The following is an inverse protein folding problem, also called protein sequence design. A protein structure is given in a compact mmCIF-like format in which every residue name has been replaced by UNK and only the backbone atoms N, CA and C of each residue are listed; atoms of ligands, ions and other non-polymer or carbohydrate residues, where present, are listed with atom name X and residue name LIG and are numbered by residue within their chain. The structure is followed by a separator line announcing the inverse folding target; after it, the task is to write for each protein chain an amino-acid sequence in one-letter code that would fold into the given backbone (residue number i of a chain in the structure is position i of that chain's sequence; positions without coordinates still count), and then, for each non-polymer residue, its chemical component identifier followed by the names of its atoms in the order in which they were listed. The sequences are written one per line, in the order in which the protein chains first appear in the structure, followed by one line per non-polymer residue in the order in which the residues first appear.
data_IF_085256242546
#
_entry.id   IF_085256242546
#
_cell.length_a   1.000
_cell.length_b   1.000
_cell.length_c   1.000
_cell.angle_alpha   90.00
_cell.angle_beta   90.00
_cell.angle_gamma   90.00
#
_symmetry.space_group_name_H-M   'P 1'
#
loop_
_entity.id
_entity.type
_entity.pdbx_description
1 polymer ?
#
# COMPACT_ATOMS: atom_id res chain seq x y z
N UNK A 1 13.61 -4.96 -4.03
CA UNK A 1 12.73 -3.33 -3.97
C UNK A 1 13.18 -2.83 -5.06
N UNK A 2 12.74 -3.06 -6.32
CA UNK A 2 13.23 -2.32 -7.47
C UNK A 2 12.94 -0.60 -7.35
N UNK A 3 12.04 -0.32 -7.20
CA UNK A 3 11.06 1.16 -7.48
C UNK A 3 11.63 1.50 -6.25
N UNK A 4 12.56 1.07 -4.78
CA UNK A 4 13.21 2.28 -3.53
C UNK A 4 14.37 2.17 -4.73
N UNK A 5 15.13 0.79 -5.09
CA UNK A 5 16.27 1.67 -5.59
C UNK A 5 16.42 2.52 -6.66
N UNK A 6 15.19 2.33 -7.70
CA UNK A 6 15.50 3.70 -8.78
C UNK A 6 15.51 5.40 -8.35
N UNK A 7 14.53 5.16 -6.62
CA UNK A 7 15.07 6.90 -6.36
C UNK A 7 16.19 6.88 -6.09
N UNK A 8 17.12 5.92 -5.56
CA UNK A 8 18.56 6.17 -5.40
C UNK A 8 19.35 6.22 -7.06
N UNK A 9 19.19 5.63 -7.69
CA UNK A 9 19.63 5.06 -9.27
C UNK A 9 19.18 6.67 -9.63
N UNK A 10 17.86 7.36 -9.68
CA UNK A 10 17.48 8.39 -10.25
C UNK A 10 18.73 9.54 -10.05
N UNK A 11 19.03 9.87 -8.60
CA UNK A 11 19.84 10.92 -7.94
C UNK A 11 21.23 10.51 -8.35
N UNK A 12 21.59 9.13 -9.29
CA UNK A 12 22.93 8.74 -9.29
C UNK A 12 23.78 7.89 -8.44
N UNK A 13 22.94 7.34 -7.28
CA UNK A 13 23.78 7.20 -6.04
C UNK A 13 23.38 5.46 -5.91
N UNK A 14 23.57 4.67 -5.15
CA UNK A 14 23.38 3.35 -4.90
C UNK A 14 23.02 3.45 -3.58
N UNK A 15 21.35 2.60 -3.72
CA UNK A 15 20.68 2.50 -2.20
C UNK A 15 21.42 1.75 -1.05
N UNK A 16 22.56 0.68 -1.56
CA UNK A 16 23.01 -0.21 -0.66
C UNK A 16 24.13 0.45 0.24
N UNK A 17 24.53 1.98 -0.17
CA UNK A 17 25.14 2.85 0.54
C UNK A 17 24.47 3.41 1.59
N UNK A 18 23.35 3.28 1.62
CA UNK A 18 22.66 4.35 2.22
C UNK A 18 21.50 3.03 3.75
N UNK A 19 20.80 1.57 2.81
CA UNK A 19 20.42 0.50 3.41
C UNK A 19 20.77 -0.46 3.56
N UNK A 20 20.63 -1.58 4.19
CA UNK A 20 21.15 -2.72 4.38
C UNK A 20 19.65 -3.65 4.31
N UNK A 21 19.05 -3.63 3.29
CA UNK A 21 18.23 -4.65 2.88
C UNK A 21 17.99 -5.91 2.91
N UNK A 22 17.44 -7.02 3.36
CA UNK A 22 17.37 -8.43 3.50
C UNK A 22 15.99 -9.05 3.03
N UNK A 23 15.85 -10.03 2.15
CA UNK A 23 14.72 -10.54 2.28
C UNK A 23 14.53 -11.79 3.32
N UNK A 24 13.26 -12.07 3.55
CA UNK A 24 12.89 -12.82 4.80
C UNK A 24 13.04 -14.24 4.09
N UNK A 25 13.08 -15.23 4.85
CA UNK A 25 12.50 -16.68 4.28
C UNK A 25 11.75 -17.39 4.09
N UNK A 26 11.08 -16.44 5.47
CA UNK A 26 9.12 -16.66 5.34
C UNK A 26 8.21 -15.20 4.94
N UNK A 27 7.19 -14.92 4.92
CA UNK A 27 6.29 -14.02 4.59
C UNK A 27 5.91 -13.45 5.99
N UNK A 28 4.64 -14.34 6.51
CA UNK A 28 4.61 -14.12 7.92
C UNK A 28 4.28 -15.84 8.83
N UNK A 29 3.63 -15.82 9.51
CA UNK A 29 2.75 -17.09 9.98
C UNK A 29 1.41 -16.74 10.78
N UNK A 30 0.33 -17.51 9.75
CA UNK A 30 -1.10 -17.46 9.77
C UNK A 30 -1.20 -18.35 10.95
N UNK A 31 -2.31 -18.10 12.23
CA UNK A 31 -2.69 -18.53 13.07
C UNK A 31 -4.46 -18.76 12.83
N UNK A 32 -4.69 -19.80 12.83
CA UNK A 32 -6.30 -20.26 13.11
C UNK A 32 -6.64 -20.33 14.00
N UNK A 33 -5.87 -21.13 14.94
CA UNK A 33 -6.06 -21.38 16.02
C UNK A 33 -4.69 -21.18 16.93
N UNK A 34 -4.63 -21.67 18.52
CA UNK A 34 -3.72 -21.41 19.35
C UNK A 34 -2.96 -23.09 18.73
N UNK A 35 -3.54 -23.84 18.10
CA UNK A 35 -2.69 -25.27 17.36
C UNK A 35 -2.79 -25.39 15.94
N UNK A 36 -3.48 -23.79 15.36
CA UNK A 36 -3.36 -24.48 14.00
C UNK A 36 -2.72 -23.18 13.32
N UNK A 37 -1.59 -23.14 12.49
CA UNK A 37 -0.87 -22.74 12.41
C UNK A 37 -0.75 -22.68 10.24
N UNK A 38 0.04 -21.84 9.52
CA UNK A 38 0.90 -21.96 8.28
C UNK A 38 1.55 -21.06 8.64
N UNK A 39 2.76 -21.22 7.91
CA UNK A 39 3.88 -21.01 7.81
C UNK A 39 4.45 -20.44 6.56
N UNK A 40 4.18 -19.58 6.01
CA UNK A 40 4.13 -19.32 4.58
C UNK A 40 5.53 -18.97 4.48
N UNK A 41 6.44 -19.60 3.11
CA UNK A 41 7.48 -19.51 3.04
C UNK A 41 7.59 -18.64 1.39
N UNK A 42 9.13 -17.59 1.82
CA UNK A 42 9.24 -17.25 0.35
C UNK A 42 9.52 -17.95 -0.92
N UNK A 43 10.34 -19.29 -0.45
CA UNK A 43 10.74 -20.02 -1.83
C UNK A 43 9.45 -21.14 -2.03
N UNK A 44 9.35 -21.08 -3.56
CA UNK A 44 8.64 -21.66 -4.50
C UNK A 44 7.88 -23.03 -4.15
N UNK A 45 9.54 -23.85 -3.98
CA UNK A 45 9.38 -25.32 -3.29
C UNK A 45 8.93 -25.34 -2.40
N UNK A 46 9.14 -24.74 -1.56
CA UNK A 46 8.81 -24.92 0.11
C UNK A 46 7.13 -24.21 0.05
N UNK A 47 6.98 -23.81 -1.10
CA UNK A 47 5.59 -23.08 -0.76
C UNK A 47 4.34 -23.99 -1.57
N UNK A 48 4.80 -24.86 -2.82
CA UNK A 48 4.41 -26.37 -2.88
C UNK A 48 4.09 -27.12 -1.63
N UNK A 49 5.08 -27.48 -1.64
CA UNK A 49 4.85 -28.39 -0.42
C UNK A 49 4.33 -27.78 0.97
N UNK A 50 4.27 -26.99 1.28
CA UNK A 50 3.02 -26.12 2.14
C UNK A 50 1.69 -26.50 1.78
N UNK A 51 1.49 -26.51 0.19
CA UNK A 51 -0.17 -26.40 -0.35
C UNK A 51 -0.01 -27.54 -0.42
N UNK A 52 0.21 -28.20 -0.82
CA UNK A 52 -0.04 -29.63 -0.77
C UNK A 52 -0.17 -30.44 0.83
N UNK A 53 0.21 -29.90 1.67
CA UNK A 53 0.12 -30.50 3.08
C UNK A 53 -1.58 -30.09 3.43
N UNK A 54 -1.59 -28.89 2.86
CA UNK A 54 -2.69 -28.40 3.36
C UNK A 54 -4.24 -29.42 2.94
N UNK A 55 -3.82 -29.34 1.27
CA UNK A 55 -4.81 -30.18 0.36
C UNK A 55 -4.17 -30.56 -0.82
N UNK A 56 -4.24 -31.76 -0.97
CA UNK A 56 -3.20 -32.43 -2.21
C UNK A 56 -4.00 -31.75 -3.61
N UNK A 57 -3.05 -31.41 -4.82
CA UNK A 57 -3.39 -31.00 -5.76
C UNK A 57 -3.54 -29.37 -5.29
N UNK A 58 -3.80 -28.71 -4.45
CA UNK A 58 -3.96 -27.28 -4.70
C UNK A 58 -2.73 -26.53 -5.50
N UNK A 59 -1.95 -26.90 -5.54
CA UNK A 59 -0.80 -25.76 -6.01
C UNK A 59 -1.00 -25.80 -7.14
N UNK A 60 -2.03 -26.46 -8.38
CA UNK A 60 -1.76 -26.54 -9.34
C UNK A 60 -3.13 -25.05 -9.67
N UNK A 61 -3.72 -25.05 -8.78
CA UNK A 61 -5.39 -23.89 -8.49
C UNK A 61 -4.28 -22.46 -8.20
N UNK A 62 -3.45 -22.82 -7.26
CA UNK A 62 -2.73 -21.59 -6.95
C UNK A 62 -1.83 -21.17 -7.57
N UNK A 63 -1.10 -21.95 -7.97
CA UNK A 63 -0.40 -21.25 -9.69
C UNK A 63 -0.52 -20.41 -10.44
N UNK A 64 -1.66 -21.35 -10.78
CA UNK A 64 -3.16 -21.04 -11.88
C UNK A 64 -3.69 -19.22 -11.37
N UNK A 65 -3.77 -18.57 -9.72
CA UNK A 65 -4.59 -18.27 -9.89
C UNK A 65 -3.26 -16.67 -9.71
N UNK A 66 -2.16 -17.30 -9.35
CA UNK A 66 -1.10 -16.12 -9.74
C UNK A 66 -0.71 -15.72 -10.63
N UNK A 67 -0.40 -16.78 -11.92
CA UNK A 67 -0.92 -16.55 -13.28
C UNK A 67 -1.62 -15.14 -13.73
N UNK A 68 -2.72 -15.59 -13.41
CA UNK A 68 -3.84 -14.69 -14.02
C UNK A 68 -3.57 -13.47 -13.46
N UNK A 69 -3.35 -13.21 -12.43
CA UNK A 69 -3.31 -12.16 -11.28
C UNK A 69 -1.81 -11.28 -12.07
N UNK A 70 -0.85 -12.38 -12.16
CA UNK A 70 0.41 -11.33 -12.80
C UNK A 70 -0.04 -11.00 -14.58
N UNK A 71 -0.85 -11.63 -14.96
CA UNK A 71 -0.98 -11.11 -16.28
C UNK A 71 -1.68 -9.96 -15.99
N UNK A 72 -2.50 -9.57 -15.11
CA UNK A 72 -3.24 -8.11 -14.64
C UNK A 72 -2.71 -7.24 -14.25
N UNK A 73 -1.78 -7.77 -13.12
CA UNK A 73 -0.47 -6.55 -12.99
C UNK A 73 0.24 -6.02 -13.93
N UNK A 74 0.62 -6.52 -14.96
CA UNK A 74 1.41 -6.31 -15.96
C UNK A 74 0.80 -5.35 -16.81
N UNK A 75 -0.59 -5.68 -17.19
CA UNK A 75 -1.16 -4.49 -17.45
C UNK A 75 -1.74 -3.29 -16.96
N UNK A 76 -1.80 -3.60 -15.54
CA UNK A 76 -2.03 -2.27 -14.43
C UNK A 76 -0.87 -1.80 -14.39
N UNK A 77 0.31 -2.45 -14.74
CA UNK A 77 1.77 -1.30 -14.46
C UNK A 77 2.15 -0.72 -15.37
N UNK A 78 2.07 -1.49 -16.74
CA UNK A 78 2.33 -0.53 -17.90
C UNK A 78 1.45 0.37 -18.37
N UNK A 79 0.18 0.01 -18.55
CA UNK A 79 -0.97 0.97 -18.90
C UNK A 79 -1.86 1.70 -18.10
N UNK A 80 -1.28 1.50 -16.72
CA UNK A 80 -1.94 2.50 -15.91
C UNK A 80 -1.28 3.51 -14.79
N UNK A 81 -0.40 2.04 -13.91
CA UNK A 81 0.35 2.69 -12.91
C UNK A 81 1.79 3.64 -13.26
N UNK A 82 2.63 2.96 -14.62
CA UNK A 82 3.73 3.88 -14.76
C UNK A 82 3.29 5.11 -15.84
N UNK A 83 2.59 5.34 -16.35
CA UNK A 83 2.20 6.04 -16.93
C UNK A 83 1.36 7.44 -16.37
N UNK A 84 1.65 8.50 -16.75
CA UNK A 84 1.54 9.90 -16.78
C UNK A 84 -0.28 10.36 -17.19
N UNK A 85 -1.28 10.21 -16.33
CA UNK A 85 -2.37 11.12 -16.96
C UNK A 85 -2.01 12.55 -16.35
N UNK A 86 -2.25 13.82 -17.38
CA UNK A 86 -2.37 14.93 -17.00
C UNK A 86 -3.41 15.72 -17.66
N UNK A 87 -4.29 14.73 -18.62
CA UNK A 87 -5.99 15.57 -18.96
C UNK A 87 -6.64 14.28 -18.65
N UNK A 88 -8.04 14.92 -18.89
CA UNK A 88 -9.17 13.59 -18.37
C UNK A 88 -9.37 12.69 -20.02
N UNK A 89 -8.89 13.00 -21.48
CA UNK A 89 -8.51 12.39 -22.37
C UNK A 89 -7.33 11.13 -22.15
N UNK A 90 -6.61 11.57 -21.65
CA UNK A 90 -5.44 10.46 -21.46
C UNK A 90 -5.96 9.12 -21.04
N UNK A 91 -6.94 9.32 -19.94
CA UNK A 91 -7.76 8.36 -19.18
C UNK A 91 -9.02 7.35 -20.23
N UNK A 92 -9.67 8.87 -20.21
CA UNK A 92 -10.96 8.17 -20.96
C UNK A 92 -10.89 7.94 -22.69
N UNK A 93 -9.95 6.88 -22.76
CA UNK A 93 -10.04 6.77 -24.38
C UNK A 93 -10.21 5.14 -24.78
N UNK A 94 -10.34 5.23 -25.91
CA UNK A 94 -10.79 3.88 -26.25
C UNK A 94 -9.94 2.42 -25.53
N UNK A 95 -8.49 2.88 -26.56
CA UNK A 95 -7.55 2.01 -25.63
C UNK A 95 -7.17 1.45 -24.42
N UNK A 96 -7.34 2.68 -23.46
CA UNK A 96 -7.22 2.43 -21.97
C UNK A 96 -8.24 1.79 -21.34
N UNK A 97 -9.68 2.15 -21.90
CA UNK A 97 -10.69 1.84 -22.09
C UNK A 97 -11.53 -0.42 -22.32
N UNK A 98 -10.37 -0.63 -23.45
CA UNK A 98 -10.05 -1.56 -23.54
C UNK A 98 -9.03 -2.39 -22.91
N UNK A 99 -7.82 -1.63 -22.60
CA UNK A 99 -7.04 -2.54 -21.33
C UNK A 99 -7.48 -2.49 -20.00
N UNK A 100 -8.58 -1.54 -19.66
CA UNK A 100 -9.19 -1.83 -18.27
C UNK A 100 -10.25 -2.94 -18.61
N UNK A 101 -10.70 -3.29 -19.02
CA UNK A 101 -11.64 -4.24 -19.49
C UNK A 101 -10.65 -5.28 -18.92
N UNK A 102 -9.51 -5.77 -19.55
CA UNK A 102 -8.56 -6.99 -19.18
C UNK A 102 -8.50 -7.39 -17.96
N UNK A 103 -8.28 -6.26 -17.17
CA UNK A 103 -7.69 -6.25 -15.98
C UNK A 103 -9.09 -7.12 -14.65
N UNK A 104 -10.31 -7.37 -15.73
CA UNK A 104 -11.33 -7.54 -15.46
C UNK A 104 -12.15 -7.31 -13.43
N UNK A 105 -11.88 -5.91 -13.35
CA UNK A 105 -12.33 -5.35 -12.54
C UNK A 105 -13.59 -5.57 -11.87
N UNK A 106 -14.99 -6.14 -12.47
CA UNK A 106 -15.91 -6.17 -12.08
C UNK A 106 -16.15 -7.40 -11.18
N UNK A 107 -15.53 -8.17 -11.30
CA UNK A 107 -15.39 -9.32 -10.22
C UNK A 107 -15.00 -9.29 -8.84
N UNK A 108 -15.26 -9.49 -7.79
CA UNK A 108 -14.90 -9.67 -6.32
C UNK A 108 -13.81 -10.47 -6.20
N UNK A 109 -12.95 -9.76 -5.35
CA UNK A 109 -11.51 -10.57 -4.91
C UNK A 109 -11.55 -11.98 -4.24
N UNK A 110 -12.79 -12.78 -3.32
CA UNK A 110 -13.07 -13.60 -2.87
C UNK A 110 -13.70 -14.79 -4.06
N UNK A 111 -14.90 -14.11 -4.78
CA UNK A 111 -14.64 -14.94 -6.00
C UNK A 111 -14.01 -15.67 -6.94
N UNK A 112 -13.23 -14.85 -6.93
CA UNK A 112 -12.05 -15.03 -7.98
C UNK A 112 -11.01 -16.32 -7.52
N UNK A 113 -11.11 -15.86 -6.30
CA UNK A 113 -9.97 -16.83 -5.45
C UNK A 113 -10.33 -18.20 -5.63
N UNK A 114 -12.40 -18.33 -4.86
CA UNK A 114 -12.96 -19.51 -4.96
C UNK A 114 -12.56 -20.07 -6.55
N UNK A 115 -12.80 -19.77 -7.47
CA UNK A 115 -12.29 -20.62 -8.70
C UNK A 115 -11.36 -21.15 -8.75
N UNK A 116 -10.17 -20.80 -8.29
CA UNK A 116 -9.04 -21.67 -8.62
C UNK A 116 -8.85 -22.41 -6.96
N UNK A 117 -9.43 -22.16 -6.54
CA UNK A 117 -8.67 -22.88 -4.80
C UNK A 117 -9.87 -23.16 -4.00
N UNK A 118 -9.62 -24.34 -3.33
CA UNK A 118 -11.54 -24.91 -2.58
C UNK A 118 -11.21 -24.59 -1.81
N UNK A 119 -9.88 -24.76 -0.63
CA UNK A 119 -9.52 -25.18 0.41
C UNK A 119 -9.58 -23.81 1.02
N UNK A 120 -10.42 -23.41 2.00
CA UNK A 120 -11.05 -22.42 2.88
C UNK A 120 -9.67 -21.89 3.39
N UNK A 121 -8.76 -22.41 4.14
CA UNK A 121 -7.34 -21.56 4.61
C UNK A 121 -6.57 -20.84 3.53
N UNK A 122 -6.23 -21.61 2.61
CA UNK A 122 -5.19 -21.16 1.56
C UNK A 122 -6.80 -19.63 0.75
N UNK A 123 -7.73 -19.69 0.79
CA UNK A 123 -8.75 -18.79 0.56
C UNK A 123 -8.52 -17.64 1.24
N UNK A 124 -8.36 -18.14 2.75
CA UNK A 124 -8.25 -16.46 3.43
C UNK A 124 -6.79 -16.30 3.82
N UNK A 125 -5.75 -17.06 3.60
CA UNK A 125 -4.77 -16.40 3.01
C UNK A 125 -4.41 -15.19 1.90
N UNK A 126 -5.02 -15.82 0.92
CA UNK A 126 -5.06 -14.63 -0.14
C UNK A 126 -5.75 -13.64 0.15
N UNK A 127 -6.97 -13.65 0.83
CA UNK A 127 -8.31 -12.98 0.88
C UNK A 127 -7.94 -11.53 2.60
N UNK A 128 -7.04 -12.13 2.88
CA UNK A 128 -6.34 -11.39 4.27
C UNK A 128 -5.44 -10.32 3.83
N UNK A 129 -4.57 -10.82 2.85
CA UNK A 129 -4.06 -9.73 2.10
C UNK A 129 -4.62 -8.47 1.09
N UNK A 130 -5.38 -8.54 0.79
CA UNK A 130 -7.04 -7.40 0.39
C UNK A 130 -7.47 -6.25 1.17
N UNK A 131 -7.19 -6.71 2.89
CA UNK A 131 -7.78 -5.81 3.89
C UNK A 131 -6.27 -4.78 3.93
N UNK A 132 -5.28 -4.78 3.61
CA UNK A 132 -4.17 -3.66 3.61
C UNK A 132 -4.70 -2.57 3.15
N UNK A 133 -5.82 -2.50 2.24
CA UNK A 133 -6.26 -1.37 1.91
C UNK A 133 -7.41 -0.54 2.65
N UNK A 134 -7.17 -1.23 3.85
CA UNK A 134 -8.24 -0.41 4.50
C UNK A 134 -9.69 -0.69 3.78
N UNK A 135 -10.30 -1.80 3.18
CA UNK A 135 -11.41 -2.00 2.31
C UNK A 135 -11.88 -2.99 2.89
N UNK A 136 -13.12 -3.47 2.94
CA UNK A 136 -14.11 -4.57 2.49
C UNK A 136 -13.70 -5.27 1.63
N UNK A 137 -13.14 -7.04 2.07
CA UNK A 137 -12.47 -7.58 0.62
C UNK A 137 -14.00 -8.33 -0.13
N UNK A 138 -15.18 -8.16 0.56
CA UNK A 138 -16.26 -8.70 0.25
C UNK A 138 -16.84 -7.14 -0.93
N UNK A 139 -15.97 -6.17 -1.09
CA UNK A 139 -16.47 -5.14 -1.58
C UNK A 139 -15.20 -4.53 -2.50
N UNK A 140 -14.25 -5.20 -2.57
CA UNK A 140 -13.07 -4.52 -2.93
C UNK A 140 -13.14 -5.63 -4.39
N UNK A 141 -12.96 -4.57 -5.45
CA UNK A 141 -12.43 -5.37 -6.86
C UNK A 141 -11.26 -6.15 -6.47
N UNK A 142 -11.17 -7.20 -7.85
CA UNK A 142 -10.02 -8.28 -7.91
C UNK A 142 -9.15 -7.71 -8.41
N UNK A 143 -8.61 -6.38 -8.79
CA UNK A 143 -7.41 -5.85 -9.23
C UNK A 143 -6.81 -6.01 -7.73
N UNK A 144 -7.32 -5.50 -6.66
CA UNK A 144 -6.65 -6.15 -5.21
C UNK A 144 -6.10 -7.34 -4.59
N UNK A 145 -6.16 -8.17 -5.51
CA UNK A 145 -5.32 -9.56 -5.34
C UNK A 145 -4.09 -9.22 -6.11
N UNK A 146 -3.63 -8.47 -6.73
CA UNK A 146 -2.20 -7.90 -7.40
C UNK A 146 -1.29 -7.55 -6.04
N UNK A 147 -2.16 -7.49 -4.73
CA UNK A 147 -1.30 -7.12 -3.56
C UNK A 147 -0.84 -8.88 -3.07
N UNK A 148 -1.53 -9.46 -3.09
CA UNK A 148 -0.91 -11.24 -2.60
C UNK A 148 -0.08 -11.51 -3.34
N UNK A 149 -0.42 -11.45 -4.50
CA UNK A 149 0.57 -12.09 -5.63
C UNK A 149 1.98 -11.56 -5.47
N UNK A 150 2.09 -9.78 -5.64
CA UNK A 150 3.60 -9.22 -5.26
C UNK A 150 4.08 -9.44 -3.97
N UNK A 151 3.27 -10.25 -2.82
CA UNK A 151 4.55 -10.76 -2.03
C UNK A 151 4.63 -11.57 -1.85
N UNK A 152 3.83 -12.80 -2.54
CA UNK A 152 4.18 -14.14 -2.77
C UNK A 152 5.59 -14.34 -3.82
N UNK A 153 5.32 -13.58 -5.32
CA UNK A 153 6.02 -13.43 -6.17
C UNK A 153 7.31 -12.89 -6.00
N UNK A 154 7.54 -11.75 -5.39
CA UNK A 154 8.80 -11.06 -4.90
C UNK A 154 9.23 -11.22 -3.63
N UNK A 155 8.27 -11.49 -2.82
CA UNK A 155 9.15 -12.06 -1.22
C UNK A 155 8.85 -10.83 -0.47
N UNK A 156 9.28 -11.03 0.74
CA UNK A 156 8.90 -9.84 1.65
C UNK A 156 10.48 -9.89 2.33
N UNK A 157 10.51 -8.25 2.13
CA UNK A 157 11.94 -8.06 2.64
C UNK A 157 12.10 -7.02 3.82
N UNK A 158 13.22 -7.28 4.89
CA UNK A 158 13.30 -6.48 6.24
C UNK A 158 14.52 -5.04 6.19
N UNK A 159 14.32 -4.51 6.14
CA UNK A 159 15.19 -2.84 6.12
C UNK A 159 15.53 -3.01 7.71
N UNK A 160 17.10 -3.21 7.89
CA UNK A 160 18.10 -3.24 8.80
C UNK A 160 17.30 -1.72 9.09
N UNK A 161 17.56 -1.81 10.88
CA UNK A 161 16.94 -0.93 11.61
C UNK A 161 15.67 0.15 11.36
N UNK A 162 14.28 -1.18 10.88
CA UNK A 162 13.33 -0.76 11.03
C UNK A 162 13.19 0.07 9.86
N UNK A 163 11.92 0.34 9.68
CA UNK A 163 11.09 0.81 8.53
C UNK A 163 11.79 2.36 8.60
N UNK A 164 11.98 2.71 9.54
CA UNK A 164 12.60 4.59 9.94
C UNK A 164 13.66 4.75 8.97
N UNK A 165 14.50 3.59 8.94
CA UNK A 165 15.86 3.65 8.70
C UNK A 165 15.58 3.91 7.05
N UNK A 166 14.84 3.44 6.17
CA UNK A 166 14.61 4.28 4.82
C UNK A 166 14.13 5.87 4.76
N UNK A 167 13.30 6.38 5.61
CA UNK A 167 13.33 7.45 6.04
C UNK A 167 14.63 8.56 6.58
N UNK A 168 15.16 8.05 7.00
CA UNK A 168 16.59 8.26 7.25
C UNK A 168 17.62 8.40 6.13
N UNK A 169 17.70 7.59 5.13
CA UNK A 169 18.23 7.43 3.80
C UNK A 169 18.09 8.44 2.54
N UNK A 170 16.72 8.48 2.75
CA UNK A 170 16.09 9.49 2.12
C UNK A 170 16.32 11.12 2.53
N UNK A 171 16.43 11.18 3.99
CA UNK A 171 17.24 12.61 4.41
C UNK A 171 18.30 12.88 4.46
N UNK A 172 19.28 11.79 4.46
CA UNK A 172 20.85 11.94 3.76
C UNK A 172 20.85 12.37 2.25
N UNK A 173 20.08 11.52 1.85
CA UNK A 173 20.44 11.43 -0.02
C UNK A 173 19.98 13.06 -0.18
N UNK A 174 18.88 13.65 0.30
CA UNK A 174 17.92 14.73 -0.04
C UNK A 174 19.33 15.85 0.61
N UNK A 175 19.74 15.42 1.65
CA UNK A 175 20.37 17.22 2.12
C UNK A 175 21.57 16.56 1.18
N UNK A 176 22.28 15.41 0.59
CA UNK A 176 23.96 15.67 -0.21
C UNK A 176 22.98 16.05 -1.47
N UNK A 177 22.07 16.26 -1.89
CA UNK A 177 21.45 17.41 -3.08
C UNK A 177 21.00 18.66 -2.85
N UNK A 178 21.50 19.04 -1.60
CA UNK A 178 21.10 20.36 -1.12
C UNK A 178 19.63 20.98 -0.77
N UNK A 179 19.01 19.80 -0.78
CA UNK A 179 17.45 20.18 -0.08
C UNK A 179 17.57 20.27 1.38
N UNK A 180 17.23 21.34 1.63
CA UNK A 180 16.77 21.72 3.33
C UNK A 180 15.52 21.41 3.56
N UNK A 181 16.13 20.84 5.18
CA UNK A 181 14.62 20.05 5.91
C UNK A 181 14.18 20.50 6.69
N UNK A 182 13.00 21.24 6.97
CA UNK A 182 12.97 21.84 8.38
C UNK A 182 11.93 20.99 9.21
N UNK A 183 12.02 20.60 10.12
CA UNK A 183 10.71 20.01 11.39
C UNK A 183 10.52 21.03 11.94
N UNK A 184 9.96 20.77 13.07
CA UNK A 184 8.83 21.79 14.27
C UNK A 184 8.33 23.10 12.53
N UNK A 185 8.37 22.90 11.75
CA UNK A 185 7.67 23.71 10.93
C UNK A 185 6.72 23.64 10.37
N UNK A 186 5.38 24.67 11.58
CA UNK A 186 4.18 24.37 11.64
C UNK A 186 3.53 25.40 9.67
N UNK A 187 2.70 24.27 9.06
CA UNK A 187 2.42 25.31 7.57
C UNK A 187 1.22 25.74 8.11
N UNK A 188 1.00 27.12 8.70
CA UNK A 188 -0.49 27.28 9.10
C UNK A 188 -1.10 27.51 7.83
N UNK A 189 -0.81 28.12 6.77
CA UNK A 189 -1.85 28.14 5.32
C UNK A 189 -0.78 28.23 4.16
N UNK A 190 -1.08 28.07 3.09
CA UNK A 190 -0.72 27.69 1.64
C UNK A 190 -1.52 29.27 1.42
N UNK A 191 -0.40 30.34 1.33
CA UNK A 191 -0.73 31.69 0.18
C UNK A 191 -1.22 31.80 -1.09
N UNK A 192 -2.29 32.11 -1.67
CA UNK A 192 -2.66 31.99 -2.76
C UNK A 192 -2.85 33.33 -3.22
N UNK A 193 -2.39 33.93 -4.44
CA UNK A 193 -2.76 35.06 -5.25
C UNK A 193 -3.85 35.20 -5.84
N UNK A 194 -5.05 35.40 -5.59
CA UNK A 194 -6.50 35.36 -6.00
C UNK A 194 -6.44 35.87 -7.54
N UNK A 195 -6.05 37.34 -8.01
CA UNK A 195 -5.60 37.55 -9.51
C UNK A 195 -5.35 36.54 -10.10
N UNK A 196 -3.69 35.74 -9.86
CA UNK A 196 -3.76 34.84 -10.84
C UNK A 196 -3.92 32.85 -10.33
N UNK A 197 -4.53 33.24 -9.12
CA UNK A 197 -5.07 32.11 -8.65
C UNK A 197 -3.71 30.72 -8.72
N UNK A 198 -2.83 31.08 -8.26
CA UNK A 198 -1.65 30.47 -7.99
C UNK A 198 -1.11 30.75 -6.63
N UNK A 199 -0.53 29.58 -5.97
CA UNK A 199 -0.10 29.63 -4.45
C UNK A 199 1.59 30.49 -4.74
N UNK A 200 1.53 31.42 -4.15
CA UNK A 200 2.88 32.24 -3.90
C UNK A 200 3.78 32.35 -2.68
N UNK A 201 3.27 31.46 -1.04
CA UNK A 201 3.78 31.40 -0.23
C UNK A 201 3.09 30.48 0.59
N UNK A 202 3.84 30.43 1.45
CA UNK A 202 3.55 29.55 3.03
C UNK A 202 3.20 30.36 4.23
N UNK A 203 2.38 30.08 4.82
CA UNK A 203 2.64 30.70 6.66
C UNK A 203 3.38 29.30 7.25
N UNK A 204 4.07 29.60 7.85
CA UNK A 204 5.15 28.71 8.88
C UNK A 204 5.07 29.95 10.38
N UNK A 205 4.71 28.80 11.34
CA UNK A 205 5.22 29.65 12.24
C UNK A 205 4.50 30.76 12.59
N UNK A 206 3.65 31.39 11.96
CA UNK A 206 3.51 32.34 12.35
C UNK A 206 3.74 33.44 11.28
N UNK A 207 5.25 33.21 10.42
CA UNK A 207 5.67 33.96 9.63
C UNK A 207 5.90 33.43 7.96
N UNK A 208 5.74 34.49 6.99
CA UNK A 208 4.92 34.17 5.51
C UNK A 208 6.76 34.11 5.07
N UNK A 209 6.81 32.77 4.03
CA UNK A 209 7.62 33.27 3.33
C UNK A 209 7.18 32.56 1.66
N UNK A 210 8.34 33.08 1.06
CA UNK A 210 7.62 32.94 -0.54
C UNK A 210 7.96 32.06 -1.31
N UNK A 211 7.68 31.59 -2.20
CA UNK A 211 7.92 30.48 -3.14
C UNK A 211 7.09 30.19 -4.51
N UNK A 212 7.88 30.20 -5.66
CA UNK A 212 7.59 29.91 -6.43
C UNK A 212 6.50 28.95 -7.23
N UNK A 213 6.73 27.86 -6.09
CA UNK A 213 5.93 26.61 -6.73
C UNK A 213 6.05 26.24 -5.34
N UNK A 214 4.60 24.93 -4.94
CA UNK A 214 4.35 25.05 -3.71
C UNK A 214 4.30 23.19 -4.11
N UNK A 215 4.62 22.18 -3.71
CA UNK A 215 3.65 20.99 -3.78
C UNK A 215 3.07 20.60 -2.24
N UNK A 216 2.20 20.40 -2.16
CA UNK A 216 1.45 19.69 -0.78
C UNK A 216 1.52 18.19 -1.01
N UNK A 217 1.68 17.75 0.25
CA UNK A 217 2.02 16.41 0.12
C UNK A 217 1.31 16.00 1.28
N UNK A 218 0.53 16.89 2.52
CA UNK A 218 -0.63 16.71 2.79
C UNK A 218 -1.45 16.27 2.90
N UNK A 219 -2.51 15.48 3.62
CA UNK A 219 -3.78 14.70 3.12
C UNK A 219 -4.66 15.83 2.46
N UNK A 220 -5.21 15.62 1.69
CA UNK A 220 -6.13 16.28 0.60
C UNK A 220 -7.66 16.99 1.52
N UNK A 221 -8.02 16.00 2.15
CA UNK A 221 -9.21 16.80 3.34
C UNK A 221 -8.72 17.83 4.22
N UNK A 222 -7.38 17.86 4.56
CA UNK A 222 -6.53 18.10 5.81
C UNK A 222 -6.63 20.06 4.96
N UNK A 223 -5.65 19.61 3.56
CA UNK A 223 -4.74 20.53 3.21
C UNK A 223 -5.56 21.66 2.64
N UNK A 224 -7.13 20.84 1.75
CA UNK A 224 -8.11 21.53 1.45
C UNK A 224 -8.84 22.48 2.35
N UNK A 225 -9.51 21.80 3.87
CA UNK A 225 -9.92 22.72 5.07
C UNK A 225 -9.27 23.14 5.22
N UNK A 226 -8.31 23.05 5.85
CA UNK A 226 -7.46 23.92 6.75
C UNK A 226 -5.69 24.70 6.38
N UNK A 227 -5.52 24.08 5.36
CA UNK A 227 -4.39 25.20 4.91
C UNK A 227 -4.54 26.34 3.59
N UNK A 228 -5.53 25.99 3.47
CA UNK A 228 -6.39 26.53 2.08
C UNK A 228 -7.28 27.60 2.62
N UNK A 229 -7.79 29.26 1.98
CA UNK A 229 -9.04 30.03 2.75
C UNK A 229 -9.87 29.65 1.74
N UNK A 230 -11.21 29.31 2.29
CA UNK A 230 -12.25 29.12 2.08
C UNK A 230 -12.60 30.12 0.35
N UNK A 231 -12.41 31.22 0.24
CA UNK A 231 -12.39 31.55 -0.82
C UNK A 231 -11.53 31.47 -2.18
N UNK A 232 -10.49 30.65 -1.80
CA UNK A 232 -9.76 30.03 -2.73
C UNK A 232 -10.14 28.55 -2.62
N UNK A 233 -10.99 27.66 -2.49
CA UNK A 233 -11.09 26.42 -1.90
C UNK A 233 -11.86 25.77 -3.19
N UNK A 234 -11.46 24.23 -3.64
CA UNK A 234 -11.96 23.90 -4.70
C UNK A 234 -13.62 23.54 -5.07
N UNK A 235 -13.92 24.64 -5.66
CA UNK A 235 -15.47 24.75 -6.36
C UNK A 235 -16.29 22.98 -6.40
N UNK A 236 -14.93 22.01 -6.36
CA UNK A 236 -16.08 20.40 -6.38
C UNK A 236 -15.85 19.75 -5.54
N UNK A 237 -15.28 19.99 -4.52
CA UNK A 237 -14.96 19.72 -3.01
C UNK A 237 -14.99 20.97 -1.72
N UNK A 238 -16.35 21.04 -1.65
CA UNK A 238 -16.96 22.09 -0.71
C UNK A 238 -16.67 21.01 0.70
N UNK A 239 -16.41 21.98 1.88
CA UNK A 239 -16.26 21.08 3.59
C UNK A 239 -17.16 20.23 3.30
N UNK A 240 -18.91 20.32 3.03
CA UNK A 240 -20.12 18.90 3.25
C UNK A 240 -19.50 17.62 2.56
N UNK A 241 -18.77 17.87 1.15
CA UNK A 241 -18.76 16.96 0.98
C UNK A 241 -17.13 16.42 1.16
N UNK A 242 -16.50 17.12 1.68
CA UNK A 242 -15.23 16.06 2.20
C UNK A 242 -15.50 15.88 3.71
N UNK A 243 -16.44 16.37 4.53
CA UNK A 243 -17.29 15.51 5.49
C UNK A 243 -17.65 14.14 5.43
N UNK A 244 -18.13 14.09 4.29
CA UNK A 244 -19.41 13.16 3.90
C UNK A 244 -18.10 11.78 2.70
N UNK A 245 -17.02 12.12 2.47
CA UNK A 245 -16.03 10.85 2.02
C UNK A 245 -16.16 9.79 2.59
N UNK A 246 -15.75 8.78 1.92
CA UNK A 246 -15.54 7.20 2.87
C UNK A 246 -14.02 7.31 3.01
N UNK A 247 -13.99 7.05 4.31
CA UNK A 247 -12.57 7.12 4.35
C UNK A 247 -12.15 5.93 4.95
N UNK A 248 -10.96 5.11 4.21
CA UNK A 248 -10.56 3.81 4.78
C UNK A 248 -10.84 3.56 6.31
N UNK A 249 -11.04 2.20 6.46
CA UNK A 249 -10.68 2.19 8.24
C UNK A 249 -9.76 2.48 8.76
N UNK A 250 -9.34 2.95 9.81
CA UNK A 250 -8.27 3.14 11.08
C UNK A 250 -7.65 1.43 11.12
N UNK A 251 -6.39 2.00 12.75
CA UNK A 251 -5.95 1.15 12.79
C UNK A 251 -6.13 1.27 15.02
N UNK A 252 -6.53 0.56 15.30
CA UNK A 252 -5.83 0.39 16.19
C UNK A 252 -4.30 -0.13 16.94
N UNK A 253 -3.44 0.72 17.47
CA UNK A 253 -2.26 0.45 17.15
C UNK A 253 -1.58 0.21 18.89
N UNK A 254 -1.10 -1.04 19.77
CA UNK A 254 -0.16 -1.37 20.73
C UNK A 254 0.75 -1.52 20.69
N UNK A 255 1.66 -1.34 21.37
CA UNK A 255 3.19 -1.09 21.02
C UNK A 255 3.39 -1.63 22.63
N UNK A 256 3.68 -2.80 22.54
CA UNK A 256 4.36 -3.76 24.26
C UNK A 256 5.75 -3.80 23.95
N UNK A 257 6.47 -3.89 25.13
CA UNK A 257 7.99 -4.50 25.23
C UNK A 257 7.51 -5.32 25.90
N UNK A 258 8.63 -6.50 25.69
CA UNK A 258 8.59 -7.94 25.95
C UNK A 258 9.93 -8.01 26.87
N UNK A 259 9.95 -8.41 27.94
CA UNK A 259 11.57 -8.85 28.36
C UNK A 259 11.60 -10.31 28.31
N UNK A 260 11.54 -10.91 26.85
CA UNK A 260 11.93 -12.18 26.79
C UNK A 260 12.33 -12.08 25.43
N UNK A 261 13.34 -13.07 24.88
CA UNK A 261 13.45 -13.23 23.47
C UNK A 261 12.86 -14.12 22.87
N UNK A 262 12.24 -13.55 21.88
CA UNK A 262 10.66 -14.60 20.90
C UNK A 262 11.77 -14.93 19.31
N UNK A 263 13.19 -14.63 19.44
CA UNK A 263 13.01 -14.64 18.26
C UNK A 263 13.55 -15.97 17.47
N UNK A 264 13.37 -17.02 18.29
CA UNK A 264 13.20 -18.47 17.85
C UNK A 264 11.95 -19.08 17.65
N UNK A 265 10.78 -18.31 18.63
CA UNK A 265 9.26 -18.22 18.94
C UNK A 265 8.37 -17.76 17.88
N UNK A 266 8.58 -16.90 17.33
CA UNK A 266 7.86 -15.84 16.75
C UNK A 266 8.33 -15.82 15.10
N UNK A 267 7.86 -15.47 13.83
CA UNK A 267 8.16 -14.76 12.82
C UNK A 267 8.13 -12.97 12.65
N UNK A 268 8.50 -12.32 12.12
CA UNK A 268 8.47 -10.36 11.90
C UNK A 268 7.39 -10.15 11.89
N UNK A 269 6.15 -11.41 10.99
CA UNK A 269 4.95 -11.03 10.44
C UNK A 269 4.15 -11.88 10.75
N UNK A 270 3.04 -11.58 11.73
CA UNK A 270 1.99 -12.70 12.22
C UNK A 270 1.07 -12.17 12.25
N UNK A 271 -0.03 -13.05 11.71
CA UNK A 271 -1.32 -12.82 11.57
C UNK A 271 -2.15 -13.58 12.41
N UNK A 272 -3.46 -13.34 13.00
CA UNK A 272 -4.16 -14.21 13.78
C UNK A 272 -5.18 -13.79 13.67
N UNK A 273 -5.66 -14.81 12.84
CA UNK A 273 -7.38 -14.56 12.58
C UNK A 273 -8.62 -14.92 13.68
N UNK A 274 -9.29 -13.81 14.16
CA UNK A 274 -10.83 -14.06 14.67
C UNK A 274 -11.12 -15.21 14.26
N UNK A 275 -11.71 -15.89 15.62
CA UNK A 275 -12.60 -16.97 15.15
C UNK A 275 -13.88 -17.40 14.61
N UNK A 276 -14.43 -15.85 14.73
CA UNK A 276 -15.21 -15.48 13.55
C UNK A 276 -15.14 -14.12 12.81
N UNK A 277 -14.13 -14.55 11.48
CA UNK A 277 -13.53 -13.93 10.69
C UNK A 277 -14.41 -12.53 10.42
N UNK A 278 -15.61 -13.41 9.53
CA UNK A 278 -16.73 -12.59 9.25
C UNK A 278 -17.58 -11.70 9.61
N UNK A 279 -17.69 -11.99 11.79
CA UNK A 279 -18.43 -10.70 11.75
C UNK A 279 -17.42 -9.98 12.42
N UNK A 280 -16.10 -10.49 12.84
CA UNK A 280 -15.05 -9.37 12.52
C UNK A 280 -14.64 -8.18 11.59
N UNK A 281 -14.98 -8.54 10.53
CA UNK A 281 -14.55 -8.11 8.91
C UNK A 281 -16.17 -6.81 8.71
N UNK A 282 -17.24 -7.41 9.41
CA UNK A 282 -18.63 -7.21 9.65
C UNK A 282 -18.71 -5.51 10.63
N UNK A 283 -18.17 -5.87 11.79
CA UNK A 283 -17.89 -4.91 13.34
C UNK A 283 -16.61 -3.40 12.69
N UNK A 284 -16.01 -3.88 11.29
CA UNK A 284 -15.03 -2.57 11.22
C UNK A 284 -15.39 -2.03 9.54
N UNK A 285 -16.68 -2.39 9.07
CA UNK A 285 -16.59 -1.82 8.08
C UNK A 285 -18.09 -1.57 8.05
N UNK A 286 -19.30 -1.88 8.93
CA UNK A 286 -20.50 -1.71 9.62
C UNK A 286 -20.48 -0.15 9.80
#
# INVERSE_FOLDING_TARGET
PEIYRDVFNYAQKNMNDYLEIKQLSHIYDIYFSETDQIRVPTDLAQLRDMLESIEPNSTHGFMSFLTDIYERYEIARKYFLERTFRKPTDFYNPFTIYQGMKLKTFDKADNLIEKYVDNEKIQKMLAFQTLYIGIDPKRSPSLYSIIPMIELMFGVHFIKGGMYSFVRALQTLNEELGTQIYTNANVEEIIIDGRYKCAEGLKVNGHIEKYDKIICTADFPYATSSLIKNEHHPKKYTTQKIDNMDYSCSAFLMYIGVDKDLSEDILLHNVIFSKDFDNNINEIFS
#
